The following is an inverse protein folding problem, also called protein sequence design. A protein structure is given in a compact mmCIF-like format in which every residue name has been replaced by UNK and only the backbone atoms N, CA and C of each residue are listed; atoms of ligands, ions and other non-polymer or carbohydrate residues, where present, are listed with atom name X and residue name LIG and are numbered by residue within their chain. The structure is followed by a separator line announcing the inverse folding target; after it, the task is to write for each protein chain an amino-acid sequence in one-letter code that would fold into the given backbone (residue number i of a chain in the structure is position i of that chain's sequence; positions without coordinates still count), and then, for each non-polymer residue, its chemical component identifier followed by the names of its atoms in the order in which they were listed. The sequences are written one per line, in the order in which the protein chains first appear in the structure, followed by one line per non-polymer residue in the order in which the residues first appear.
data_IF_956511351583
#
_entry.id   IF_956511351583
#
_cell.length_a   1.000
_cell.length_b   1.000
_cell.length_c   1.000
_cell.angle_alpha   90.00
_cell.angle_beta   90.00
_cell.angle_gamma   90.00
#
_symmetry.space_group_name_H-M   'P 1'
#
loop_
_entity.id
_entity.type
_entity.pdbx_description
1 polymer ?
#
# COMPACT_ATOMS: atom_id res chain seq x y z
N UNK A 1 -17.91 18.89 -16.19
CA UNK A 1 -19.21 18.18 -16.03
C UNK A 1 -19.77 18.13 -14.47
N UNK A 2 -20.41 18.56 -14.60
CA UNK A 2 -21.20 18.68 -13.00
C UNK A 2 -21.39 17.26 -11.97
N UNK A 3 -21.92 16.01 -12.74
CA UNK A 3 -22.43 15.13 -12.11
C UNK A 3 -22.03 13.53 -13.48
N UNK A 4 -22.22 12.63 -12.18
CA UNK A 4 -21.87 11.36 -13.64
C UNK A 4 -22.67 10.47 -12.82
N UNK A 5 -23.66 9.44 -14.06
CA UNK A 5 -24.62 8.55 -13.18
C UNK A 5 -23.84 7.81 -13.02
N UNK A 6 -23.76 6.59 -12.44
CA UNK A 6 -23.06 5.52 -11.99
C UNK A 6 -24.20 4.31 -12.10
N UNK A 7 -23.95 2.82 -12.73
CA UNK A 7 -24.63 1.90 -12.43
C UNK A 7 -25.61 1.44 -11.36
N UNK A 8 -25.07 1.63 -10.18
CA UNK A 8 -25.41 1.78 -8.54
C UNK A 8 -24.68 2.40 -7.54
N UNK A 9 -24.56 1.91 -6.65
CA UNK A 9 -23.94 2.31 -5.49
C UNK A 9 -22.75 1.07 -5.11
N UNK A 10 -22.78 1.41 -3.52
CA UNK A 10 -21.71 -0.13 -3.33
C UNK A 10 -22.17 -1.63 -3.79
N UNK A 11 -23.47 -1.63 -4.06
CA UNK A 11 -24.52 -3.03 -4.28
C UNK A 11 -25.01 -2.54 -5.35
N UNK A 12 -25.45 -3.42 -6.31
CA UNK A 12 -26.19 -3.67 -7.68
C UNK A 12 -27.86 -3.15 -6.78
N UNK A 13 -27.94 -2.96 -5.54
CA UNK A 13 -29.50 -2.87 -5.20
C UNK A 13 -29.86 -0.79 -4.84
N UNK A 14 -28.63 -0.67 -4.42
CA UNK A 14 -28.48 0.94 -4.68
C UNK A 14 -28.42 1.91 -5.43
N UNK A 15 -29.68 1.75 -5.85
CA UNK A 15 -30.27 2.41 -7.20
C UNK A 15 -31.14 3.70 -6.33
N UNK A 16 -31.03 4.68 -7.36
CA UNK A 16 -30.15 5.82 -8.10
C UNK A 16 -28.58 6.02 -7.38
N UNK A 17 -27.77 6.01 -8.37
CA UNK A 17 -26.41 6.49 -8.06
C UNK A 17 -25.39 7.36 -8.64
N UNK A 18 -24.75 8.08 -8.31
CA UNK A 18 -24.27 8.88 -9.05
C UNK A 18 -23.10 9.86 -8.28
N UNK A 19 -21.61 10.25 -8.86
CA UNK A 19 -20.62 11.34 -8.10
C UNK A 19 -21.71 12.34 -8.70
N UNK A 20 -21.13 13.67 -7.91
CA UNK A 20 -21.62 15.17 -8.41
C UNK A 20 -20.95 16.35 -7.78
N UNK A 21 -20.51 17.50 -8.05
CA UNK A 21 -20.49 18.42 -7.44
C UNK A 21 -21.28 19.08 -7.03
N UNK A 22 -21.62 19.81 -5.80
CA UNK A 22 -23.14 21.24 -5.66
C UNK A 22 -22.57 22.34 -6.10
N UNK A 23 -21.05 22.43 -6.49
CA UNK A 23 -20.53 23.84 -7.10
C UNK A 23 -19.78 23.46 -7.61
N UNK A 24 -19.19 24.23 -8.95
CA UNK A 24 -18.48 24.40 -9.98
C UNK A 24 -18.48 22.60 -10.69
N UNK A 25 -17.46 22.00 -11.39
CA UNK A 25 -17.45 20.62 -12.18
C UNK A 25 -16.54 19.93 -11.71
N UNK A 26 -16.65 18.37 -11.71
CA UNK A 26 -15.94 17.01 -11.07
C UNK A 26 -14.48 17.29 -11.76
N UNK A 27 -13.94 17.66 -10.83
CA UNK A 27 -12.12 17.79 -11.23
C UNK A 27 -11.52 16.65 -11.92
N UNK A 28 -12.66 15.69 -12.68
CA UNK A 28 -11.57 14.47 -13.43
C UNK A 28 -12.52 14.27 -15.13
N UNK A 29 -11.51 13.43 -15.50
CA UNK A 29 -11.99 13.05 -16.62
C UNK A 29 -12.28 11.60 -16.94
N UNK A 30 -12.84 11.13 -17.40
CA UNK A 30 -13.08 9.39 -17.59
C UNK A 30 -12.65 9.27 -18.99
N UNK A 31 -11.56 8.69 -19.19
CA UNK A 31 -10.69 8.67 -20.54
C UNK A 31 -11.18 7.49 -20.91
N UNK A 32 -11.44 6.49 -20.15
CA UNK A 32 -11.66 5.02 -20.92
C UNK A 32 -12.73 4.38 -19.54
N UNK A 33 -13.39 3.35 -20.52
CA UNK A 33 -14.00 2.70 -19.21
C UNK A 33 -14.94 3.37 -18.66
N UNK A 34 -15.87 2.73 -17.45
CA UNK A 34 -17.25 2.98 -16.87
C UNK A 34 -16.36 2.62 -15.47
N UNK A 35 -16.06 3.46 -14.79
CA UNK A 35 -15.83 3.32 -13.10
C UNK A 35 -17.40 3.49 -11.89
N UNK A 36 -17.23 2.41 -11.51
CA UNK A 36 -18.31 2.55 -10.84
C UNK A 36 -18.06 2.97 -8.97
N UNK A 37 -19.12 2.91 -8.29
CA UNK A 37 -19.29 3.57 -6.91
C UNK A 37 -17.59 3.81 -6.13
N UNK A 38 -17.62 1.69 -6.29
CA UNK A 38 -16.52 1.43 -5.16
C UNK A 38 -15.15 1.89 -5.83
N UNK A 39 -15.00 2.06 -7.30
CA UNK A 39 -13.97 2.47 -8.31
C UNK A 39 -13.51 4.14 -7.57
N UNK A 40 -14.28 4.72 -8.17
CA UNK A 40 -14.07 6.36 -7.52
C UNK A 40 -14.09 6.34 -6.27
N UNK A 41 -14.60 5.52 -4.77
CA UNK A 41 -14.02 5.43 -3.67
C UNK A 41 -12.25 5.47 -3.82
N UNK A 42 -11.80 4.35 -3.85
CA UNK A 42 -10.31 3.87 -4.43
C UNK A 42 -10.00 5.49 -5.04
N UNK A 43 -10.62 5.89 -6.26
CA UNK A 43 -9.40 6.49 -6.94
C UNK A 43 -9.13 7.96 -6.21
N UNK A 44 -9.96 8.46 -5.31
CA UNK A 44 -10.21 9.73 -4.81
C UNK A 44 -9.64 9.45 -3.12
N UNK A 45 -9.75 8.27 -3.19
CA UNK A 45 -8.75 8.28 -1.37
C UNK A 45 -6.81 7.89 -1.87
N UNK A 46 -7.04 6.97 -2.88
CA UNK A 46 -5.74 6.90 -3.10
C UNK A 46 -4.75 7.90 -4.28
N UNK A 47 -5.75 8.74 -4.44
CA UNK A 47 -4.94 9.91 -5.48
C UNK A 47 -4.53 11.03 -4.05
N UNK A 48 -5.10 11.04 -3.01
CA UNK A 48 -5.02 12.00 -2.17
C UNK A 48 -3.62 11.51 -1.43
N UNK A 49 -3.38 9.91 -1.40
CA UNK A 49 -2.24 9.78 -0.88
C UNK A 49 -0.77 10.04 -1.57
N UNK A 50 -0.73 9.75 -2.89
CA UNK A 50 0.45 9.94 -3.29
C UNK A 50 0.62 11.62 -3.84
N UNK A 51 -0.51 12.40 -4.20
CA UNK A 51 -0.18 13.55 -4.16
C UNK A 51 -0.03 14.11 -2.54
N UNK A 52 -0.22 13.58 -1.63
CA UNK A 52 0.74 14.02 0.02
C UNK A 52 2.27 13.39 -0.05
N UNK A 53 2.73 12.18 -0.20
CA UNK A 53 3.38 11.59 -0.66
C UNK A 53 4.49 12.67 -1.64
N UNK A 54 3.96 13.13 -2.99
CA UNK A 54 4.90 13.73 -3.34
C UNK A 54 5.04 15.11 -3.26
N UNK A 55 3.97 15.65 -2.24
CA UNK A 55 4.21 17.20 -1.90
C UNK A 55 5.12 17.22 -1.01
N UNK A 56 5.05 15.77 0.02
CA UNK A 56 6.13 15.91 0.93
C UNK A 56 7.79 15.69 0.83
N UNK A 57 7.85 14.37 -0.40
CA UNK A 57 9.43 14.14 -0.60
C UNK A 57 10.01 14.29 -1.60
N UNK A 58 8.89 15.17 -2.50
CA UNK A 58 9.33 15.57 -4.08
C UNK A 58 9.18 14.59 -5.05
N UNK A 59 9.54 13.54 -4.45
CA UNK A 59 9.96 12.21 -5.63
C UNK A 59 8.54 11.42 -6.20
N UNK A 60 7.89 11.24 -7.45
CA UNK A 60 7.40 10.21 -8.02
C UNK A 60 6.98 9.38 -6.74
N UNK A 61 5.56 9.44 -6.38
CA UNK A 61 4.90 8.45 -5.69
C UNK A 61 3.74 7.81 -6.21
N UNK A 62 3.01 6.16 -6.20
CA UNK A 62 2.20 5.23 -6.63
C UNK A 62 1.66 4.67 -4.87
N UNK A 63 0.51 4.46 -5.52
CA UNK A 63 -0.59 3.60 -4.41
C UNK A 63 -1.16 2.17 -5.21
N UNK A 64 -0.79 1.35 -4.69
CA UNK A 64 -2.22 0.41 -5.03
C UNK A 64 -3.73 0.01 -4.42
N UNK A 65 -4.46 0.38 -4.29
CA UNK A 65 -5.57 0.49 -3.37
C UNK A 65 -6.43 -0.73 -3.83
N UNK A 66 -7.45 -0.89 -2.81
CA UNK A 66 -8.52 -1.72 -2.79
C UNK A 66 -9.34 -1.68 -1.39
N UNK A 67 -10.74 -1.83 -1.52
CA UNK A 67 -11.77 -1.33 -0.86
C UNK A 67 -11.23 -0.09 0.12
N UNK A 68 -11.23 0.80 -0.41
CA UNK A 68 -11.00 2.14 0.37
C UNK A 68 -9.57 2.25 1.60
N UNK A 69 -8.54 0.96 1.19
CA UNK A 69 -7.16 0.97 2.16
C UNK A 69 -6.22 1.05 1.04
N UNK A 70 -4.54 1.31 1.31
CA UNK A 70 -3.71 1.11 0.35
C UNK A 70 -4.16 -0.71 0.61
N UNK A 71 -3.53 -1.06 -0.16
CA UNK A 71 -2.41 -2.67 -0.41
C UNK A 71 -0.91 -2.18 -0.12
N UNK A 72 -0.62 -0.94 -0.66
CA UNK A 72 0.81 -0.97 -0.67
C UNK A 72 1.10 0.55 -1.52
N UNK A 73 1.64 1.76 -0.86
CA UNK A 73 2.17 2.97 -1.23
C UNK A 73 3.77 2.90 -1.29
N UNK A 74 4.43 3.81 -2.39
CA UNK A 74 6.02 3.95 -2.33
C UNK A 74 6.22 4.85 -3.38
N UNK A 75 7.79 5.25 -3.01
CA UNK A 75 8.28 6.11 -4.07
C UNK A 75 9.01 5.87 -5.14
N UNK A 76 9.08 6.55 -5.90
CA UNK A 76 10.07 6.30 -7.24
C UNK A 76 11.21 6.11 -7.06
N UNK A 77 11.49 4.88 -6.00
CA UNK A 77 13.24 4.83 -6.23
C UNK A 77 13.38 3.39 -7.09
N UNK A 78 14.65 3.22 -8.41
CA UNK A 78 15.19 2.61 -8.80
C UNK A 78 14.31 1.00 -8.09
N UNK A 79 14.53 -0.08 -9.12
CA UNK A 79 14.38 -1.33 -8.52
C UNK A 79 15.53 -2.38 -8.25
N UNK A 80 15.46 -3.02 -7.13
CA UNK A 80 17.00 -3.50 -7.03
C UNK A 80 16.09 -5.32 -7.74
N UNK A 81 18.04 -5.69 -8.46
CA UNK A 81 17.46 -7.06 -9.39
C UNK A 81 16.49 -8.27 -8.44
N UNK A 82 16.67 -8.40 -6.99
CA UNK A 82 15.62 -8.68 -6.28
C UNK A 82 14.16 -8.58 -6.22
N UNK A 83 14.08 -6.89 -6.14
CA UNK A 83 12.65 -6.60 -6.62
C UNK A 83 12.18 -6.96 -8.30
N UNK A 84 13.10 -6.56 -9.05
CA UNK A 84 12.83 -7.02 -10.48
C UNK A 84 12.15 -8.54 -10.62
N UNK A 85 13.01 -9.47 -9.81
CA UNK A 85 12.30 -11.02 -9.69
C UNK A 85 11.12 -10.90 -8.97
N UNK A 86 11.16 -10.71 -7.69
CA UNK A 86 9.72 -10.31 -6.92
C UNK A 86 8.69 -10.25 -7.85
N UNK A 87 8.95 -9.27 -8.51
CA UNK A 87 7.47 -8.52 -9.14
C UNK A 87 7.30 -9.05 -10.77
N UNK A 88 8.05 -10.08 -11.34
CA UNK A 88 7.65 -10.55 -12.05
C UNK A 88 8.13 -8.81 -13.67
N UNK A 89 9.62 -8.28 -13.33
CA UNK A 89 9.76 -7.38 -14.20
C UNK A 89 11.14 -7.77 -14.99
N UNK A 90 10.69 -8.36 -16.36
CA UNK A 90 11.66 -8.72 -17.23
C UNK A 90 11.84 -8.27 -17.71
N UNK A 91 13.10 -7.21 -17.78
CA UNK A 91 13.38 -6.00 -18.76
C UNK A 91 15.25 -5.85 -17.54
N UNK A 92 15.93 -5.52 -18.58
CA UNK A 92 17.22 -5.15 -18.59
C UNK A 92 17.35 -3.16 -18.26
N UNK A 93 16.23 -2.73 -19.39
CA UNK A 93 15.50 -1.32 -19.01
C UNK A 93 15.48 -0.98 -17.86
N UNK A 94 16.11 -0.01 -17.94
CA UNK A 94 16.07 1.37 -16.65
C UNK A 94 14.16 2.33 -16.77
N UNK A 95 13.89 1.58 -15.97
CA UNK A 95 12.26 2.10 -16.09
C UNK A 95 12.62 3.45 -14.92
N UNK A 96 11.27 4.26 -15.64
CA UNK A 96 10.62 5.56 -15.11
C UNK A 96 10.45 5.79 -13.33
N UNK A 97 10.40 6.70 -13.09
CA UNK A 97 10.63 6.71 -11.81
C UNK A 97 9.20 6.61 -11.15
N UNK A 98 8.60 7.15 -12.02
CA UNK A 98 6.95 6.26 -11.48
C UNK A 98 6.64 4.73 -11.50
N UNK A 99 6.76 4.51 -12.78
CA UNK A 99 6.93 3.07 -12.85
C UNK A 99 7.60 1.93 -11.84
N UNK A 100 8.53 2.41 -11.66
CA UNK A 100 9.17 1.59 -10.14
C UNK A 100 8.35 2.39 -8.98
N UNK A 101 7.84 3.31 -9.15
CA UNK A 101 6.60 3.59 -7.75
C UNK A 101 5.76 2.81 -7.41
N UNK A 102 5.17 2.65 -8.40
CA UNK A 102 4.12 1.56 -9.01
C UNK A 102 3.77 0.27 -8.68
N UNK A 103 5.39 -0.62 -9.44
CA UNK A 103 6.08 -2.00 -9.15
C UNK A 103 6.00 -1.61 -7.87
N UNK A 104 6.79 -1.28 -7.43
CA UNK A 104 7.01 -0.90 -5.50
C UNK A 104 5.47 -1.16 -4.53
N UNK A 105 4.76 -0.39 -4.94
CA UNK A 105 3.57 -0.46 -4.23
C UNK A 105 2.47 -1.61 -4.46
N UNK A 106 2.43 -1.85 -5.67
CA UNK A 106 1.89 -3.04 -5.89
C UNK A 106 2.87 -4.26 -5.35
N UNK A 107 3.94 -4.22 -5.26
CA UNK A 107 4.37 -5.06 -4.86
C UNK A 107 4.45 -5.41 -3.07
N UNK A 108 4.35 -4.50 -2.44
CA UNK A 108 4.29 -4.48 -1.40
C UNK A 108 3.32 -5.57 -0.52
N UNK A 109 2.46 -6.10 -1.25
CA UNK A 109 1.04 -7.20 -1.40
C UNK A 109 0.57 -7.42 -2.49
N UNK A 110 0.78 -8.58 -3.15
CA UNK A 110 0.55 -8.86 -4.69
C UNK A 110 -0.21 -9.27 -4.58
N UNK A 111 -1.04 -9.94 -3.26
CA UNK A 111 -2.30 -10.68 -3.28
C UNK A 111 -3.72 -9.67 -3.01
N UNK A 112 -3.44 -8.86 -2.12
CA UNK A 112 -3.76 -7.45 -1.85
C UNK A 112 -4.37 -6.81 -3.02
N UNK A 113 -3.13 -6.47 -3.79
CA UNK A 113 -3.26 -5.86 -5.44
C UNK A 113 -3.87 -6.05 -6.25
N UNK A 114 -4.40 -7.48 -6.21
CA UNK A 114 -5.27 -8.19 -7.30
C UNK A 114 -6.55 -7.37 -7.49
N UNK A 115 -6.83 -6.58 -8.49
CA UNK A 115 -7.50 -5.99 -8.83
C UNK A 115 -8.17 -4.70 -8.01
N UNK A 116 -7.05 -4.52 -8.32
CA UNK A 116 -6.43 -2.85 -7.57
C UNK A 116 -6.87 -1.17 -8.29
N UNK A 117 -6.87 -0.69 -7.59
CA UNK A 117 -6.88 0.65 -8.17
C UNK A 117 -5.58 1.22 -8.10
N UNK A 118 -4.66 1.93 -9.20
CA UNK A 118 -3.72 2.51 -9.02
C UNK A 118 -4.20 3.88 -9.09
N UNK A 119 -2.69 4.44 -8.43
CA UNK A 119 -2.76 5.79 -8.12
C UNK A 119 -1.32 6.24 -8.57
N UNK A 120 -1.02 7.47 -9.22
CA UNK A 120 0.30 7.83 -9.84
C UNK A 120 0.26 9.54 -9.27
N UNK A 121 1.21 9.68 -8.61
CA UNK A 121 1.31 11.54 -8.48
C UNK A 121 1.55 12.11 -9.98
N UNK A 122 2.04 11.57 -10.72
CA UNK A 122 2.63 12.21 -12.23
C UNK A 122 2.19 11.57 -13.40
N UNK A 123 1.98 11.79 -14.53
CA UNK A 123 1.88 11.80 -15.75
C UNK A 123 2.27 9.91 -15.43
N UNK A 124 1.31 9.23 -16.06
CA UNK A 124 1.08 7.58 -16.49
C UNK A 124 2.69 7.72 -17.93
N UNK A 125 2.95 6.86 -17.94
CA UNK A 125 3.57 6.91 -19.29
C UNK A 125 4.13 5.53 -19.28
N UNK A 126 4.57 5.14 -20.46
CA UNK A 126 4.53 3.51 -21.18
C UNK A 126 4.48 2.92 -20.65
N UNK A 127 6.22 3.06 -19.99
CA UNK A 127 6.48 1.78 -18.81
C UNK A 127 5.48 1.34 -17.66
N UNK A 128 4.88 2.39 -17.71
CA UNK A 128 3.65 2.18 -16.06
C UNK A 128 2.92 1.39 -16.97
N UNK A 129 2.00 1.70 -17.96
CA UNK A 129 1.40 1.73 -18.80
C UNK A 129 1.39 -0.39 -18.88
N UNK A 130 2.72 -0.18 -19.83
CA UNK A 130 3.20 -1.73 -19.96
C UNK A 130 3.53 -2.80 -19.00
N UNK A 131 3.78 -2.38 -17.76
CA UNK A 131 3.42 -2.88 -16.31
C UNK A 131 2.09 -3.89 -16.13
N UNK A 132 1.63 -2.53 -15.98
CA UNK A 132 0.27 -2.33 -15.42
C UNK A 132 -0.98 -3.23 -16.40
N UNK A 133 -0.47 -3.67 -18.07
CA UNK A 133 -1.16 -4.16 -18.86
C UNK A 133 -1.20 -5.92 -18.22
N UNK A 134 -0.29 -6.08 -17.79
CA UNK A 134 0.25 -7.76 -17.22
C UNK A 134 -0.31 -8.02 -15.91
N UNK A 135 -0.77 -7.14 -15.57
CA UNK A 135 -1.54 -7.27 -13.92
C UNK A 135 -3.23 -7.34 -13.50
N UNK A 136 -3.36 -8.41 -13.00
CA UNK A 136 -5.23 -7.49 -12.54
C UNK A 136 -5.28 -6.72 -12.00
N UNK A 137 -6.02 -5.53 -12.60
CA UNK A 137 -6.16 -3.98 -12.10
C UNK A 137 -7.63 -3.83 -12.13
N UNK A 138 -8.34 -3.21 -11.70
CA UNK A 138 -9.91 -2.10 -12.08
C UNK A 138 -9.61 -1.16 -12.50
N UNK A 139 -8.89 -0.03 -12.71
CA UNK A 139 -8.38 1.07 -12.70
C UNK A 139 -7.13 1.99 -12.51
N UNK A 140 -7.05 2.73 -12.97
CA UNK A 140 -6.03 3.82 -12.63
C UNK A 140 -6.86 5.20 -12.59
N UNK A 141 -5.95 6.04 -11.50
CA UNK A 141 -6.14 7.62 -11.87
C UNK A 141 -4.57 8.32 -11.66
N UNK A 142 -4.31 9.14 -12.69
CA UNK A 142 -3.31 10.17 -12.75
C UNK A 142 -3.69 10.81 -12.91
N UNK A 143 -2.64 12.31 -13.13
CA UNK A 143 -3.00 13.69 -13.44
C UNK A 143 -2.79 14.06 -14.79
N UNK A 144 -2.00 12.85 -15.29
CA UNK A 144 -2.21 13.30 -16.97
C UNK A 144 -1.69 11.25 -17.23
N UNK A 145 -2.21 11.57 -18.56
CA UNK A 145 -1.46 10.12 -19.34
C UNK A 145 -0.42 10.60 -20.75
N UNK A 146 0.62 9.97 -20.95
CA UNK A 146 1.08 9.84 -22.31
C UNK A 146 0.10 9.30 -23.19
N UNK A 147 0.44 9.74 -24.75
CA UNK A 147 -0.47 9.03 -26.12
C UNK A 147 -0.15 6.93 -25.99
N UNK A 148 1.04 7.31 -25.67
CA UNK A 148 1.31 5.73 -25.97
C UNK A 148 0.89 5.01 -24.44
N UNK A 149 0.71 5.58 -23.00
CA UNK A 149 0.33 4.91 -21.99
C UNK A 149 -1.16 4.58 -22.62
N UNK A 150 -1.78 5.59 -22.73
CA UNK A 150 -3.36 5.88 -23.10
C UNK A 150 -3.73 4.40 -23.64
N UNK A 151 -3.19 4.23 -25.37
CA UNK A 151 -3.06 3.36 -26.21
C UNK A 151 -3.00 1.77 -25.57
N UNK A 152 -1.72 1.90 -24.84
CA UNK A 152 -1.77 0.32 -23.97
C UNK A 152 -2.77 0.07 -22.92
N UNK A 153 -3.46 1.22 -22.21
CA UNK A 153 -4.21 1.08 -21.36
C UNK A 153 -5.59 0.90 -21.37
N UNK A 154 -5.70 1.40 -22.90
CA UNK A 154 -7.49 1.14 -23.92
C UNK A 154 -7.19 -0.22 -24.17
N UNK A 155 -6.48 -1.11 -24.24
CA UNK A 155 -6.93 -2.26 -25.13
C UNK A 155 -6.82 -3.52 -23.80
N UNK A 156 -7.19 -3.09 -22.49
CA UNK A 156 -6.75 -3.86 -21.23
C UNK A 156 -8.30 -3.88 -20.58
N UNK A 157 -8.46 -5.37 -20.40
CA UNK A 157 -9.87 -5.92 -20.24
C UNK A 157 -10.69 -6.07 -21.61
N UNK A 158 -10.11 -6.00 -22.97
CA UNK A 158 -10.76 -6.08 -23.93
C UNK A 158 -11.41 -4.18 -24.14
N UNK A 159 -10.83 -3.37 -23.91
CA UNK A 159 -11.53 -2.33 -23.81
C UNK A 159 -12.21 -1.37 -22.84
N UNK A 160 -12.31 -2.29 -21.77
CA UNK A 160 -12.88 -2.10 -20.62
C UNK A 160 -12.07 -1.38 -19.31
N UNK A 161 -11.12 -1.17 -19.09
CA UNK A 161 -9.88 -0.58 -18.46
C UNK A 161 -10.46 0.62 -18.07
N UNK A 162 -10.70 1.32 -16.45
CA UNK A 162 -11.05 2.17 -16.04
C UNK A 162 -10.05 2.87 -16.10
N UNK A 163 -9.58 4.25 -17.14
CA UNK A 163 -8.75 4.88 -16.74
C UNK A 163 -9.28 6.51 -16.23
N UNK A 164 -9.06 7.41 -15.45
CA UNK A 164 -9.04 8.57 -14.88
C UNK A 164 -8.07 9.82 -14.71
N UNK A 165 -8.12 10.49 -15.45
CA UNK A 165 -7.57 11.81 -15.49
C UNK A 165 -8.14 12.93 -14.50
N UNK A 166 -7.25 13.10 -13.69
CA UNK A 166 -8.26 13.93 -12.32
C UNK A 166 -6.79 15.39 -12.50
N UNK A 167 -7.31 16.56 -12.01
CA UNK A 167 -7.32 18.19 -12.18
C UNK A 167 -5.91 18.05 -10.90
N UNK A 168 -4.59 18.22 -10.91
CA UNK A 168 -4.17 17.93 -10.01
C UNK A 168 -3.89 19.31 -9.11
N UNK A 169 -4.59 20.08 -9.72
CA UNK A 169 -4.33 21.62 -8.96
C UNK A 169 -5.79 22.17 -7.97
N UNK A 170 -6.77 20.74 -8.19
CA UNK A 170 -7.89 20.81 -7.35
C UNK A 170 -7.83 20.94 -5.97
N UNK A 171 -8.74 21.88 -5.17
CA UNK A 171 -8.38 21.62 -3.58
C UNK A 171 -10.34 21.12 -3.20
N UNK A 172 -10.14 20.28 -2.67
CA UNK A 172 -11.63 20.40 -1.61
C UNK A 172 -11.68 21.60 -0.93
N UNK A 173 -13.33 21.76 -0.89
CA UNK A 173 -13.50 22.52 0.25
C UNK A 173 -13.35 22.18 1.70
N UNK A 174 -13.26 23.65 2.70
CA UNK A 174 -12.45 23.50 3.77
C UNK A 174 -13.21 22.37 4.89
N UNK A 175 -14.66 22.41 4.28
CA UNK A 175 -15.49 21.61 5.22
C UNK A 175 -16.31 20.20 4.17
N UNK A 176 -16.11 18.77 5.10
CA UNK A 176 -16.48 17.96 4.44
C UNK A 176 -18.12 17.51 5.15
N UNK A 177 -18.61 16.87 4.73
CA UNK A 177 -20.12 16.26 5.05
C UNK A 177 -19.94 15.01 4.85
N UNK A 178 -20.83 13.98 5.74
CA UNK A 178 -21.42 12.96 5.42
C UNK A 178 -21.84 12.46 6.26
N UNK A 179 -23.42 11.77 5.59
CA UNK A 179 -24.64 11.48 5.86
C UNK A 179 -24.93 9.66 6.71
N UNK A 180 -24.79 10.04 7.65
CA UNK A 180 -25.04 8.53 8.23
C UNK A 180 -26.63 7.99 9.07
N UNK A 181 -27.17 7.40 8.23
CA UNK A 181 -28.78 7.23 8.95
C UNK A 181 -29.38 8.58 8.71
N UNK A 182 -29.56 9.14 8.07
CA UNK A 182 -30.15 10.21 7.82
C UNK A 182 -29.62 11.68 8.69
N UNK A 183 -28.82 11.15 9.25
CA UNK A 183 -28.24 11.73 9.95
C UNK A 183 -26.67 12.67 9.26
N UNK A 184 -26.70 13.74 9.05
CA UNK A 184 -25.44 14.86 9.03
C UNK A 184 -24.00 15.15 9.66
N UNK A 185 -23.51 14.45 9.47
CA UNK A 185 -22.19 14.86 10.18
C UNK A 185 -21.16 15.85 9.61
N UNK A 186 -20.68 16.39 9.98
CA UNK A 186 -20.12 18.07 9.13
C UNK A 186 -18.53 18.26 10.16
N UNK A 187 -17.28 18.04 9.17
CA UNK A 187 -16.19 18.42 10.02
C UNK A 187 -15.31 19.30 9.41
N UNK A 188 -13.97 19.95 9.78
CA UNK A 188 -13.38 20.39 8.75
C UNK A 188 -12.48 19.22 8.02
N UNK A 189 -12.70 19.44 6.58
CA UNK A 189 -11.12 18.59 5.97
C UNK A 189 -9.80 18.31 6.16
N UNK A 190 -9.62 16.86 6.19
CA UNK A 190 -8.35 16.59 7.03
C UNK A 190 -7.16 17.29 6.05
N UNK A 191 -6.62 18.53 5.78
CA UNK A 191 -6.01 19.04 4.88
C UNK A 191 -4.42 19.07 5.85
N UNK A 192 -4.38 18.32 7.13
CA UNK A 192 -3.12 18.19 8.29
C UNK A 192 -1.93 17.93 6.92
N UNK A 193 -0.71 18.79 7.07
CA UNK A 193 0.10 18.67 6.03
C UNK A 193 1.70 17.99 7.24
N UNK A 194 1.71 16.86 6.37
CA UNK A 194 2.75 15.35 7.21
C UNK A 194 4.35 16.26 6.39
N UNK A 195 4.97 16.15 7.52
CA UNK A 195 6.56 16.84 7.53
C UNK A 195 7.47 16.35 8.62
N UNK A 196 8.59 16.48 8.54
CA UNK A 196 9.76 16.07 9.24
C UNK A 196 9.56 16.58 10.42
N UNK A 197 8.62 17.88 10.65
CA UNK A 197 8.70 18.85 11.94
C UNK A 197 8.23 17.42 13.02
N UNK A 198 7.06 16.81 12.72
CA UNK A 198 6.28 15.58 13.20
C UNK A 198 7.33 14.72 13.94
N UNK A 199 8.56 14.79 13.33
CA UNK A 199 9.57 13.32 14.11
C UNK A 199 10.60 14.10 14.69
N UNK A 200 10.28 15.32 15.27
CA UNK A 200 11.35 16.33 16.06
C UNK A 200 10.83 15.56 17.80
N UNK A 201 10.26 15.04 18.04
CA UNK A 201 10.13 14.47 19.44
C UNK A 201 10.37 13.15 19.38
N UNK A 202 11.65 12.27 19.33
CA UNK A 202 12.25 11.13 19.95
C UNK A 202 12.28 11.53 21.09
N UNK A 203 11.44 10.05 21.75
CA UNK A 203 10.98 9.83 23.20
C UNK A 203 12.25 8.57 24.00
N UNK A 204 13.02 8.01 23.02
CA UNK A 204 13.75 7.15 23.31
C UNK A 204 15.24 6.98 23.74
N UNK A 205 15.93 6.56 24.16
CA UNK A 205 16.97 6.55 24.45
C UNK A 205 18.38 6.70 23.44
N UNK A 206 17.81 5.88 22.70
CA UNK A 206 18.18 6.27 21.08
C UNK A 206 17.89 7.13 20.44
N UNK A 207 18.91 7.71 20.17
CA UNK A 207 18.31 9.27 18.79
C UNK A 207 18.22 9.33 17.96
N UNK A 208 19.36 8.02 17.27
CA UNK A 208 19.69 8.34 15.69
C UNK A 208 18.90 7.83 15.12
N UNK A 209 18.27 8.88 13.74
CA UNK A 209 17.71 8.75 13.03
C UNK A 209 17.78 9.11 11.67
N UNK A 210 18.55 8.24 10.88
CA UNK A 210 18.71 9.10 9.52
C UNK A 210 17.87 8.72 8.50
N UNK A 211 18.53 10.15 7.56
CA UNK A 211 17.37 10.32 6.68
C UNK A 211 16.13 9.46 5.94
N UNK A 212 16.87 8.36 5.83
CA UNK A 212 15.97 6.99 5.20
C UNK A 212 15.03 6.39 5.53
N UNK A 213 15.33 6.76 6.96
CA UNK A 213 14.11 6.12 8.07
C UNK A 213 13.36 7.51 8.35
N UNK A 214 13.62 8.62 8.06
CA UNK A 214 12.79 10.18 8.30
C UNK A 214 11.84 9.54 7.25
N UNK A 215 12.62 9.30 5.68
CA UNK A 215 11.45 9.05 4.60
C UNK A 215 10.44 8.31 4.83
N UNK A 216 10.57 6.90 5.26
CA UNK A 216 10.25 5.94 5.83
C UNK A 216 8.94 6.23 6.72
N UNK A 217 9.36 7.11 7.79
CA UNK A 217 8.28 7.43 8.71
C UNK A 217 7.06 8.44 8.11
N UNK A 218 7.93 9.35 7.25
CA UNK A 218 6.75 10.24 6.42
C UNK A 218 5.72 9.29 5.81
N UNK A 219 6.59 8.32 4.82
CA UNK A 219 5.80 7.73 3.99
C UNK A 219 4.66 6.46 5.28
N UNK A 220 5.13 6.01 6.00
CA UNK A 220 4.07 5.43 7.22
C UNK A 220 2.86 6.49 7.31
N UNK A 221 3.46 7.70 7.73
CA UNK A 221 1.87 8.64 8.38
C UNK A 221 1.10 9.06 7.51
N UNK A 222 1.99 9.42 6.33
CA UNK A 222 0.85 9.48 5.29
C UNK A 222 0.06 8.55 4.67
N UNK A 223 0.49 7.34 4.19
CA UNK A 223 -0.32 6.09 4.33
C UNK A 223 -1.54 5.96 4.95
N UNK A 224 -0.98 5.87 6.30
CA UNK A 224 -2.15 5.65 7.66
C UNK A 224 -3.41 6.68 7.52
N UNK A 225 -2.98 7.98 7.49
CA UNK A 225 -3.85 8.72 6.87
C UNK A 225 -5.26 8.81 5.85
N UNK A 226 -4.70 7.84 4.95
CA UNK A 226 -5.30 6.93 4.01
C UNK A 226 -6.03 5.62 4.24
N UNK A 227 -5.69 4.97 5.18
CA UNK A 227 -6.14 3.57 5.67
C UNK A 227 -7.15 4.04 6.53
N UNK A 228 -7.98 3.04 6.76
CA UNK A 228 -9.18 2.66 7.71
C UNK A 228 -8.44 2.54 8.70
N UNK A 229 -8.93 3.05 10.25
CA UNK A 229 -8.25 3.26 11.37
C UNK A 229 -8.88 1.78 11.80
N UNK A 230 -8.36 0.78 12.54
CA UNK A 230 -7.26 1.30 13.26
C UNK A 230 -6.13 0.50 11.90
N UNK A 231 -5.43 1.69 12.14
CA UNK A 231 -4.30 1.13 11.01
C UNK A 231 -2.41 1.13 11.77
N UNK A 232 -1.94 0.08 11.21
CA UNK A 232 -0.30 -0.06 11.19
C UNK A 232 0.07 -0.12 9.82
N UNK A 233 1.04 0.29 9.66
CA UNK A 233 1.89 -0.54 8.10
C UNK A 233 3.30 -0.01 8.65
N UNK A 234 4.24 -1.22 7.81
CA UNK A 234 5.83 -1.16 8.09
C UNK A 234 6.00 -0.80 6.97
N UNK A 235 7.57 -0.41 6.63
CA UNK A 235 7.58 0.21 5.67
C UNK A 235 9.55 0.37 5.71
N UNK A 236 10.03 0.17 4.25
CA UNK A 236 11.37 -0.08 3.93
C UNK A 236 12.06 0.49 2.72
N UNK A 237 13.11 1.33 3.10
CA UNK A 237 13.57 1.82 1.53
C UNK A 237 12.32 3.20 0.80
N UNK A 238 11.64 3.31 1.21
CA UNK A 238 10.69 4.02 0.60
C UNK A 238 9.62 3.85 -0.16
N UNK A 239 9.01 2.06 0.27
CA UNK A 239 7.69 2.13 0.31
C UNK A 239 6.96 0.85 1.60
N UNK A 240 5.98 0.72 1.70
CA UNK A 240 4.83 0.07 2.74
C UNK A 240 5.42 -1.28 2.11
N UNK A 241 5.87 -2.40 3.13
CA UNK A 241 6.21 -3.70 3.02
C UNK A 241 4.75 -4.90 3.81
N UNK A 242 4.25 -3.89 4.57
CA UNK A 242 2.93 -4.25 4.98
C UNK A 242 1.56 -3.53 5.64
N UNK A 243 0.75 -3.62 4.83
CA UNK A 243 -0.41 -2.64 5.63
C UNK A 243 -1.56 -3.12 6.24
N UNK A 244 -1.52 -3.14 7.90
CA UNK A 244 -2.94 -3.34 8.52
C UNK A 244 -3.97 -2.39 8.46
N UNK A 245 -5.15 -2.83 8.09
CA UNK A 245 -6.22 -1.65 8.03
C UNK A 245 -7.63 -2.23 8.68
N UNK A 246 -8.38 -1.70 9.29
CA UNK A 246 -9.86 -1.90 9.72
C UNK A 246 -9.96 -2.69 10.81
N UNK A 247 -8.97 -2.91 11.95
CA UNK A 247 -8.76 -3.77 13.14
C UNK A 247 -9.41 -3.05 14.27
N UNK A 248 -10.08 -3.39 14.58
CA UNK A 248 -10.70 -3.38 15.99
C UNK A 248 -9.62 -2.70 17.33
N UNK A 249 -8.79 -4.04 17.17
CA UNK A 249 -7.61 -3.75 18.43
C UNK A 249 -6.50 -3.71 17.17
N UNK A 250 -5.59 -2.57 18.43
CA UNK A 250 -4.47 -2.35 17.78
C UNK A 250 -2.99 -3.08 17.83
N UNK A 251 -2.79 -4.43 18.60
CA UNK A 251 -2.34 -5.35 18.53
C UNK A 251 -2.53 -6.31 17.67
N UNK A 252 -3.92 -6.54 16.99
CA UNK A 252 -4.82 -7.39 15.78
C UNK A 252 -3.93 -6.88 14.41
N UNK A 253 -4.13 -5.26 14.47
CA UNK A 253 -3.56 -4.58 13.64
C UNK A 253 -1.94 -4.60 13.15
N UNK A 254 -1.23 -4.34 14.12
CA UNK A 254 -0.11 -4.27 14.55
C UNK A 254 0.76 -5.93 13.77
N UNK A 255 0.34 -7.27 14.38
CA UNK A 255 0.56 -8.20 14.18
C UNK A 255 -0.17 -8.38 12.61
N UNK A 256 -1.22 -8.10 12.03
CA UNK A 256 -1.63 -8.17 10.23
C UNK A 256 -0.78 -7.85 9.54
N UNK A 257 -0.54 -6.32 9.82
CA UNK A 257 0.72 -5.82 9.41
C UNK A 257 2.14 -6.28 9.22
N UNK A 258 2.73 -7.00 10.72
CA UNK A 258 3.73 -7.55 10.66
C UNK A 258 4.01 -8.53 9.57
N UNK A 259 2.99 -9.36 9.65
CA UNK A 259 3.32 -11.12 8.90
C UNK A 259 2.60 -10.77 7.45
N UNK A 260 2.17 -9.72 7.06
CA UNK A 260 2.53 -9.74 5.95
C UNK A 260 3.76 -8.68 5.32
N UNK A 261 4.56 -7.73 6.45
CA UNK A 261 6.25 -7.54 6.05
C UNK A 261 6.58 -8.72 6.53
N UNK A 262 6.78 -9.71 6.84
CA UNK A 262 7.63 -11.03 7.07
C UNK A 262 7.07 -11.91 5.53
N UNK A 263 6.30 -11.95 5.12
CA UNK A 263 5.67 -12.65 4.14
C UNK A 263 6.74 -11.92 2.56
N UNK A 264 6.74 -10.27 2.98
CA UNK A 264 7.18 -9.45 1.88
C UNK A 264 8.62 -10.31 1.72
N UNK A 265 9.02 -10.23 3.07
CA UNK A 265 10.49 -10.49 3.37
C UNK A 265 11.13 -12.22 2.93
N UNK A 266 10.29 -12.82 3.18
CA UNK A 266 9.82 -14.00 2.64
C UNK A 266 9.98 -14.17 0.98
N UNK A 267 9.65 -13.68 0.41
CA UNK A 267 9.33 -14.11 -1.18
C UNK A 267 10.80 -13.32 -1.65
N UNK A 268 11.70 -13.40 -0.93
CA UNK A 268 13.10 -12.54 -1.47
C UNK A 268 14.16 -14.13 -0.64
N UNK A 269 13.15 -14.98 -0.18
CA UNK A 269 14.22 -15.99 0.17
C UNK A 269 14.80 -17.10 -1.09
N UNK A 270 16.07 -17.45 -1.26
CA UNK A 270 16.25 -18.06 -2.54
C UNK A 270 15.52 -19.39 -2.68
N UNK A 271 15.13 -19.76 -2.07
CA UNK A 271 13.88 -20.94 -2.71
C UNK A 271 12.57 -20.89 -3.03
N UNK A 272 12.04 -19.60 -2.27
CA UNK A 272 11.08 -18.83 -3.44
C UNK A 272 11.49 -18.17 -4.62
N UNK A 273 12.54 -17.46 -5.13
CA UNK A 273 13.28 -16.87 -5.92
C UNK A 273 13.64 -18.15 -7.16
N UNK A 274 13.46 -19.15 -6.82
CA UNK A 274 13.64 -20.47 -7.23
C UNK A 274 13.18 -21.54 -7.76
N UNK A 275 11.53 -21.12 -7.37
CA UNK A 275 10.98 -21.53 -7.87
C UNK A 275 10.15 -22.11 -9.36
N UNK A 276 10.35 -23.67 -9.84
CA UNK A 276 10.05 -22.95 -11.21
C UNK A 276 8.32 -23.76 -11.87
N UNK A 277 7.89 -22.59 -12.28
CA UNK A 277 6.67 -22.64 -12.88
C UNK A 277 6.28 -23.05 -14.22
N UNK A 278 5.40 -23.91 -14.11
CA UNK A 278 5.55 -24.67 -15.58
C UNK A 278 4.88 -23.56 -16.79
N UNK A 279 5.14 -23.36 -17.88
CA UNK A 279 5.16 -22.32 -19.05
C UNK A 279 4.16 -21.94 -18.85
N UNK A 280 3.45 -21.24 -19.05
CA UNK A 280 2.29 -20.25 -19.28
C UNK A 280 1.42 -20.35 -18.21
N UNK A 281 1.90 -20.38 -17.40
CA UNK A 281 1.30 -20.27 -15.71
C UNK A 281 0.71 -18.18 -15.69
N UNK A 282 0.11 -17.98 -15.52
CA UNK A 282 -0.48 -16.47 -15.37
C UNK A 282 0.79 -15.82 -14.21
N UNK A 283 0.78 -14.60 -14.16
CA UNK A 283 0.63 -13.86 -12.90
C UNK A 283 0.11 -14.25 -11.63
N UNK A 284 -1.10 -13.71 -11.61
CA UNK A 284 -1.91 -14.42 -10.64
C UNK A 284 -1.97 -15.62 -9.99
N UNK A 285 -1.84 -16.22 -10.80
CA UNK A 285 -1.59 -17.87 -10.32
C UNK A 285 -0.30 -18.57 -9.57
N UNK A 286 0.38 -17.68 -10.46
CA UNK A 286 2.10 -17.47 -9.61
C UNK A 286 2.08 -16.84 -8.02
N UNK A 287 1.60 -15.54 -8.12
CA UNK A 287 1.47 -15.20 -6.28
C UNK A 287 0.75 -16.22 -5.83
N UNK A 288 -0.42 -16.52 -6.14
CA UNK A 288 -1.19 -17.55 -5.35
C UNK A 288 -0.38 -18.07 -5.03
N UNK A 289 0.01 -18.98 -6.02
CA UNK A 289 0.96 -20.29 -5.69
C UNK A 289 2.27 -19.95 -4.49
N UNK A 290 2.73 -18.82 -4.49
CA UNK A 290 3.83 -18.36 -3.74
C UNK A 290 3.57 -17.97 -2.47
N UNK A 291 2.31 -17.34 -2.73
CA UNK A 291 1.54 -17.12 -0.79
C UNK A 291 0.91 -18.57 -0.32
N UNK A 292 0.71 -19.24 -1.04
CA UNK A 292 0.28 -20.74 -0.21
C UNK A 292 1.73 -21.62 0.07
N UNK A 293 2.63 -21.73 -0.82
CA UNK A 293 3.85 -22.24 -0.64
C UNK A 293 4.69 -21.52 0.67
N UNK A 294 4.68 -20.34 0.45
CA UNK A 294 5.30 -19.74 2.35
C UNK A 294 4.09 -19.60 3.52
N UNK A 295 2.90 -19.55 3.36
CA UNK A 295 1.71 -20.17 4.50
C UNK A 295 2.75 -21.12 5.20
N UNK A 296 1.56 -21.26 6.15
CA UNK A 296 1.59 -22.86 6.91
C UNK A 296 1.01 -23.90 6.13
N UNK A 297 0.16 -23.42 5.24
CA UNK A 297 -1.01 -24.37 4.67
C UNK A 297 -0.21 -24.51 3.28
N UNK A 298 0.95 -24.50 3.10
CA UNK A 298 2.10 -25.04 2.14
C UNK A 298 2.06 -26.59 1.65
N UNK A 299 1.53 -27.62 2.69
CA UNK A 299 1.22 -29.07 1.80
C UNK A 299 -0.26 -28.67 0.81
N UNK A 300 -1.11 -28.06 0.34
CA UNK A 300 -2.00 -27.60 -0.28
C UNK A 300 -1.38 -27.46 -1.34
N UNK A 301 -0.34 -26.74 -1.81
CA UNK A 301 0.36 -26.70 -2.91
C UNK A 301 1.40 -27.65 -4.06
N UNK A 302 1.65 -28.30 -2.14
CA UNK A 302 2.59 -29.36 -2.55
C UNK A 302 2.06 -30.63 -2.73
N UNK A 303 0.82 -30.93 -2.45
CA UNK A 303 0.19 -32.31 -2.32
C UNK A 303 0.15 -32.95 -4.04
N UNK A 304 0.08 -33.93 -4.07
CA UNK A 304 0.52 -34.53 -5.30
C UNK A 304 -0.96 -34.71 -5.88
N UNK A 305 -0.38 -35.20 -7.62
CA UNK A 305 -1.51 -34.41 -8.32
C UNK A 305 -1.95 -32.45 -8.07
N UNK A 306 -1.38 -32.10 -7.43
CA UNK A 306 -1.74 -30.19 -7.26
C UNK A 306 -0.51 -30.16 -7.79
N UNK A 307 0.92 -30.24 -7.22
CA UNK A 307 2.04 -29.23 -7.59
C UNK A 307 2.45 -29.28 -8.86
N UNK A 308 2.36 -30.98 -9.26
CA UNK A 308 2.38 -30.70 -11.17
C UNK A 308 1.59 -29.89 -11.81
N UNK A 309 0.76 -29.39 -11.45
CA UNK A 309 -0.18 -28.62 -12.15
C UNK A 309 0.76 -26.83 -11.98
N UNK A 310 1.56 -26.83 -11.16
CA UNK A 310 1.69 -25.57 -10.99
C UNK A 310 3.15 -25.35 -10.97
N UNK A 311 3.97 -26.35 -10.90
CA UNK A 311 5.82 -26.48 -10.53
C UNK A 311 6.17 -27.58 -12.22
N UNK A 312 7.07 -27.03 -11.98
CA UNK A 312 7.96 -28.02 -13.09
C UNK A 312 8.58 -29.19 -12.50
N UNK A 313 9.12 -28.93 -11.23
CA UNK A 313 9.74 -29.57 -10.38
C UNK A 313 9.27 -29.36 -9.33
N UNK A 314 8.94 -30.46 -8.31
CA UNK A 314 8.04 -30.49 -7.02
C UNK A 314 9.29 -29.66 -6.13
N UNK A 315 8.70 -28.55 -5.59
CA UNK A 315 9.61 -27.46 -4.97
C UNK A 315 9.84 -28.32 -3.21
N UNK A 316 10.98 -28.06 -2.35
CA UNK A 316 11.43 -28.66 -1.25
C UNK A 316 9.93 -27.43 -0.46
N UNK A 317 9.74 -28.14 0.86
CA UNK A 317 9.13 -27.18 2.04
C UNK A 317 10.19 -26.32 2.64
N UNK A 318 9.92 -24.92 2.37
CA UNK A 318 10.41 -24.19 3.12
C UNK A 318 9.92 -24.24 4.84
N UNK A 319 10.79 -24.72 5.30
CA UNK A 319 10.56 -24.67 7.33
C UNK A 319 9.96 -23.71 7.77
N UNK A 320 9.49 -23.93 9.15
CA UNK A 320 9.19 -22.77 9.81
C UNK A 320 10.57 -21.99 10.28
N UNK A 321 11.65 -23.17 10.51
CA UNK A 321 12.77 -22.80 11.31
C UNK A 321 13.63 -22.02 9.84
N UNK A 322 13.80 -22.14 8.88
CA UNK A 322 14.24 -21.27 7.67
C UNK A 322 13.01 -20.15 7.48
N UNK A 323 11.90 -20.34 7.22
CA UNK A 323 11.01 -19.13 7.74
C UNK A 323 11.81 -17.93 8.52
N UNK A 324 11.88 -18.44 10.28
CA UNK A 324 11.85 -17.83 11.12
C UNK A 324 13.75 -17.17 11.30
N UNK A 325 14.77 -17.67 10.65
CA UNK A 325 16.03 -17.69 11.01
C UNK A 325 16.24 -16.37 9.53
N UNK A 326 14.99 -16.92 8.47
CA UNK A 326 15.44 -15.91 7.26
C UNK A 326 14.75 -14.31 7.79
N UNK A 327 13.92 -14.02 8.32
CA UNK A 327 12.81 -13.10 8.84
C UNK A 327 14.16 -12.16 9.99
N UNK A 328 14.25 -12.83 10.54
CA UNK A 328 15.69 -12.56 11.56
C UNK A 328 16.87 -11.47 10.72
N UNK A 329 16.89 -11.96 9.54
CA UNK A 329 18.36 -10.81 8.44
C UNK A 329 17.47 -9.70 8.25
N UNK A 330 16.00 -9.35 8.22
CA UNK A 330 15.77 -8.13 8.08
C UNK A 330 16.18 -7.30 9.28
N UNK A 331 15.93 -5.97 8.88
CA UNK A 331 16.63 -5.04 9.40
C UNK A 331 16.28 -3.16 8.90
N UNK A 332 16.11 -2.45 9.83
CA UNK A 332 15.99 -0.83 8.99
C UNK A 332 14.72 -0.53 8.63
N UNK A 333 14.08 -1.36 9.45
CA UNK A 333 12.29 -1.45 8.88
C UNK A 333 11.10 -0.31 9.68
N UNK A 334 11.05 0.29 9.19
CA UNK A 334 10.22 1.63 10.37
C UNK A 334 8.81 0.95 10.14
N UNK A 335 8.07 1.19 11.50
CA UNK A 335 6.46 1.16 11.74
C UNK A 335 5.97 2.07 11.97
N UNK A 336 4.95 2.80 11.34
CA UNK A 336 3.87 4.02 11.55
C UNK A 336 2.49 2.95 12.58
N UNK A 337 1.97 4.11 13.06
CA UNK A 337 0.76 3.97 13.56
C UNK A 337 -0.32 4.90 13.89
N UNK A 338 -1.48 4.72 13.14
CA UNK A 338 -2.06 6.27 13.27
C UNK A 338 -3.14 6.07 14.54
N UNK A 339 -2.49 5.29 15.48
CA UNK A 339 -3.13 6.01 17.15
C UNK A 339 -1.48 5.21 18.02
N UNK A 340 -1.83 5.79 19.35
CA UNK A 340 -1.04 5.24 20.04
C UNK A 340 -0.90 3.81 20.32
N UNK A 341 0.13 3.55 20.89
CA UNK A 341 0.20 1.85 20.98
C UNK A 341 0.22 1.80 22.25
N UNK A 342 -1.00 1.25 22.75
CA UNK A 342 -1.69 0.87 24.04
C UNK A 342 -0.72 0.06 25.48
N UNK A 343 0.40 -1.02 24.59
CA UNK A 343 1.24 -1.36 25.41
C UNK A 343 2.60 -2.11 24.78
N UNK A 344 3.67 -2.04 25.22
CA UNK A 344 4.96 -2.48 24.90
C UNK A 344 4.74 -4.09 24.07
N UNK A 345 4.29 -4.67 24.17
CA UNK A 345 3.45 -6.04 23.14
C UNK A 345 3.65 -5.70 21.52
N UNK A 346 2.83 -4.63 21.44
CA UNK A 346 2.94 -3.72 20.07
C UNK A 346 4.49 -3.70 19.09
N UNK A 347 5.35 -3.12 20.39
CA UNK A 347 7.03 -3.12 19.75
C UNK A 347 7.38 -4.56 20.01
N UNK A 348 7.70 -5.28 20.64
CA UNK A 348 7.73 -6.47 20.73
C UNK A 348 7.60 -7.54 19.53
N UNK A 349 6.36 -7.46 19.08
CA UNK A 349 5.92 -7.94 17.98
C UNK A 349 6.31 -6.92 16.64
N UNK A 350 6.61 -5.88 16.60
CA UNK A 350 7.22 -5.21 15.29
C UNK A 350 8.81 -5.32 15.50
N UNK A 351 9.61 -5.60 16.42
CA UNK A 351 10.91 -5.86 16.56
C UNK A 351 11.12 -7.30 15.25
N UNK A 352 10.25 -8.12 16.21
CA UNK A 352 10.59 -9.41 14.97
C UNK A 352 10.04 -9.80 13.66
N UNK A 353 10.05 -8.31 13.00
CA UNK A 353 9.57 -7.82 11.76
C UNK A 353 11.04 -6.88 11.47
N UNK A 354 12.22 -6.99 11.89
CA UNK A 354 12.75 -6.32 11.84
C UNK A 354 13.07 -4.35 11.92
N UNK A 355 12.11 -4.38 12.70
CA UNK A 355 11.98 -2.74 13.12
C UNK A 355 12.92 -2.10 13.88
N UNK A 356 13.36 -1.57 13.45
CA UNK A 356 14.43 -0.36 14.33
C UNK A 356 13.92 1.31 14.26
N UNK A 357 12.81 1.83 13.84
CA UNK A 357 12.21 2.26 13.92
C UNK A 357 10.98 2.73 14.25
N UNK A 358 10.08 3.17 14.82
CA UNK A 358 8.54 3.81 15.11
C UNK A 358 8.43 5.38 15.06
N UNK A 359 7.21 5.24 14.54
CA UNK A 359 6.28 6.99 14.47
C UNK A 359 4.94 6.48 14.93
N UNK A 360 4.56 7.79 16.42
CA UNK A 360 3.03 7.30 16.44
C UNK A 360 2.68 8.38 17.60
N UNK A 361 1.64 8.60 17.75
CA UNK A 361 1.48 9.82 18.19
C UNK A 361 1.94 10.22 19.58
N UNK A 362 1.66 8.83 20.72
CA UNK A 362 2.04 8.87 22.01
C UNK A 362 0.24 9.44 22.55
N UNK A 363 0.64 9.22 23.92
CA UNK A 363 -0.56 10.17 24.76
C UNK A 363 -1.37 8.55 25.54
N UNK A 364 -0.85 7.62 25.34
CA UNK A 364 -0.99 6.55 26.46
C UNK A 364 -1.00 6.58 28.00
N UNK A 365 -1.76 6.15 28.64
CA UNK A 365 -1.75 6.11 29.79
C UNK A 365 -0.06 5.26 29.99
N UNK A 366 0.22 4.43 29.61
CA UNK A 366 1.59 3.40 29.15
C UNK A 366 2.11 3.87 28.62
N UNK A 367 2.15 4.76 28.00
CA UNK A 367 3.66 5.50 26.96
C UNK A 367 5.16 4.96 27.91
N UNK A 368 5.09 5.08 29.39
CA UNK A 368 6.25 4.99 30.21
C UNK A 368 6.51 3.16 29.56
N UNK A 369 5.57 2.41 29.72
CA UNK A 369 5.99 0.64 29.28
C UNK A 369 6.52 0.78 27.40
N UNK A 370 5.82 1.64 26.68
CA UNK A 370 6.20 1.28 25.32
C UNK A 370 7.69 1.82 24.84
N UNK A 371 8.08 3.06 25.94
CA UNK A 371 9.15 3.52 25.60
C UNK A 371 10.16 2.79 25.88
N UNK A 372 9.81 2.30 27.78
CA UNK A 372 11.11 1.00 28.20
C UNK A 372 11.23 0.13 27.10
N UNK A 373 10.07 -0.82 26.60
CA UNK A 373 10.23 -1.83 25.67
C UNK A 373 11.17 -1.11 24.15
N UNK A 374 11.05 -0.18 23.87
CA UNK A 374 11.75 0.58 22.75
C UNK A 374 13.33 0.60 22.83
N UNK A 375 13.19 0.86 24.14
CA UNK A 375 14.75 1.12 24.93
C UNK A 375 15.74 -0.38 24.96
N UNK A 376 14.58 -1.21 25.35
CA UNK A 376 15.01 -2.56 25.77
C UNK A 376 15.77 -3.38 23.92
N UNK A 377 15.57 -2.48 23.61
CA UNK A 377 15.76 -3.26 21.78
C UNK A 377 17.08 -2.09 20.99
N UNK A 378 16.98 -0.97 21.50
CA UNK A 378 17.86 0.15 21.14
C UNK A 378 17.34 0.85 20.10
N UNK A 379 15.45 0.67 20.16
CA UNK A 379 14.53 0.96 18.98
C UNK A 379 14.78 2.48 18.78
N UNK A 380 14.24 3.57 17.98
CA UNK A 380 14.50 5.19 17.67
C UNK A 380 12.99 4.69 17.91
N UNK A 381 12.05 6.08 18.34
CA UNK A 381 10.42 6.31 18.44
C UNK A 381 10.51 7.70 18.80
N UNK A 382 9.53 8.48 17.76
CA UNK A 382 9.08 9.12 17.62
C UNK A 382 7.53 9.43 18.16
N UNK A 383 7.07 10.57 18.85
CA UNK A 383 5.74 10.89 19.09
C UNK A 383 5.35 11.69 18.41
N UNK A 384 4.38 11.97 17.90
CA UNK A 384 4.21 13.06 16.58
C UNK A 384 2.86 14.04 17.36
N UNK A 385 2.25 13.53 18.55
CA UNK A 385 1.31 14.06 19.34
C UNK A 385 0.03 13.84 18.21
N UNK A 386 0.26 13.94 17.08
CA UNK A 386 -0.77 13.64 15.79
C UNK A 386 -1.72 12.27 16.06
N UNK A 387 -3.07 12.32 15.88
CA UNK A 387 -3.61 10.96 15.43
C UNK A 387 -4.36 11.01 13.97
N UNK A 388 -3.88 9.91 13.15
CA UNK A 388 -4.57 10.09 12.03
C UNK A 388 -5.30 9.31 11.53
N UNK A 389 -6.81 9.36 12.16
CA UNK A 389 -8.04 7.92 12.10
C UNK A 389 -8.70 8.35 10.96
N UNK A 390 -9.05 7.95 10.04
CA UNK A 390 -9.69 7.76 9.09
C UNK A 390 -10.99 6.63 8.89
N UNK A 391 -12.08 7.28 8.39
CA UNK A 391 -13.10 6.59 8.60
C UNK A 391 -14.18 6.38 7.21
#
# INVERSE_FOLDING_TARGET
MKELALKYGCNPNQKPARIFMTEGELPIEVLNGKPGYINFCDAFNSWQLVRALKKATGMPAAASFKHVSPAGAALGKPLTDIEKQMYFVDTDKELSPIACAYIRARGADRLCSYGDWAALSDTCDADTASYLAHEVSDGIIAPDFTAEALEILKTKRKGGYNVVKIDPDYEPKSIEQRDIFGIRFEQGYNNYEISESLLNNIVTENKDLPESAKHDMILALITLKYTQSNSVCYVKDGMTIGVGAGQQSRIHCTRLAGSKADNWFVRQHPKVLGLQFVDGIRRPDRDNAIDVYTSDEYEDILAEGVWQKTFKVKPEVLTAEEKKAWIAKNTGVTVGSDAFFPFGDNVERARKSGVQYIVQPGGSIRDDNVIETANKYGITMAFTGMRLFHH
#
